data_IF_778999194862
#
_entry.id   IF_778999194862
#
_cell.length_a   1.000
_cell.length_b   1.000
_cell.length_c   1.000
_cell.angle_alpha   90.00
_cell.angle_beta   90.00
_cell.angle_gamma   90.00
#
_symmetry.space_group_name_H-M   'P 1'
#
loop_
_entity.id
_entity.type
_entity.pdbx_description
1 polymer ?
#
# COMPACT_ATOMS: atom_id res chain seq x y z
N UNK A 1 2.22 -9.64 29.53
CA UNK A 1 1.79 -8.27 28.96
C UNK A 1 1.47 -8.57 27.54
N UNK A 2 0.47 -7.38 26.92
CA UNK A 2 0.00 -6.96 25.88
C UNK A 2 1.44 -7.27 25.03
N UNK A 3 1.49 -7.67 23.93
CA UNK A 3 2.16 -7.48 22.78
C UNK A 3 1.62 -6.57 22.10
N UNK A 4 2.02 -5.45 21.93
CA UNK A 4 1.91 -4.18 21.30
C UNK A 4 1.62 -4.34 19.90
N UNK A 5 0.79 -4.13 19.86
CA UNK A 5 0.64 -4.66 18.20
C UNK A 5 1.01 -3.12 17.44
N UNK A 6 2.17 -3.80 16.73
CA UNK A 6 3.57 -2.53 16.12
C UNK A 6 2.16 -1.92 15.44
N UNK A 7 1.62 -1.12 15.27
CA UNK A 7 0.17 -1.02 14.15
C UNK A 7 1.65 0.17 13.17
N UNK A 8 1.43 0.07 12.01
CA UNK A 8 1.90 0.85 11.10
C UNK A 8 1.45 2.37 11.46
N UNK A 9 2.23 3.43 11.23
CA UNK A 9 1.73 4.49 11.41
C UNK A 9 0.81 4.79 10.44
N UNK A 10 -0.42 5.09 10.29
CA UNK A 10 -1.35 5.60 9.50
C UNK A 10 -1.57 7.54 9.43
N UNK A 11 -1.01 8.09 8.74
CA UNK A 11 -1.48 9.08 7.99
C UNK A 11 -3.03 9.56 7.67
N UNK A 12 -2.89 10.57 8.27
CA UNK A 12 -4.69 11.04 7.66
C UNK A 12 -4.55 12.22 7.16
N UNK A 13 -4.73 12.55 5.71
CA UNK A 13 -3.79 13.33 4.60
C UNK A 13 -5.64 13.89 4.63
N UNK A 14 -5.46 15.45 4.37
CA UNK A 14 -6.90 15.96 3.60
C UNK A 14 -6.33 16.46 2.14
N UNK A 15 -6.46 15.88 1.09
CA UNK A 15 -6.26 16.46 -0.20
C UNK A 15 -6.92 17.43 -0.88
N UNK A 16 -7.07 18.57 -1.04
CA UNK A 16 -7.50 19.93 -1.46
C UNK A 16 -7.04 20.15 -2.47
N UNK A 17 -5.84 20.14 -3.47
CA UNK A 17 -5.25 20.41 -4.26
C UNK A 17 -4.55 21.65 -3.99
N UNK A 18 -3.74 22.07 -2.86
CA UNK A 18 -3.11 22.89 -2.73
C UNK A 18 -1.64 22.29 -2.84
N UNK A 19 -1.43 21.45 -2.46
CA UNK A 19 0.11 20.93 -3.07
C UNK A 19 -0.08 20.45 -4.25
N UNK A 20 -0.72 20.12 -4.92
CA UNK A 20 -0.67 19.66 -6.38
C UNK A 20 -1.08 20.83 -6.98
N UNK A 21 -1.32 22.28 -6.58
CA UNK A 21 -0.76 23.29 -7.51
C UNK A 21 0.04 24.13 -7.11
N UNK A 22 0.92 23.32 -5.58
CA UNK A 22 2.48 23.74 -5.91
C UNK A 22 3.53 22.98 -6.58
N UNK A 23 3.09 21.76 -6.58
CA UNK A 23 3.70 21.04 -7.33
C UNK A 23 3.65 21.45 -9.28
N UNK A 24 2.51 21.47 -9.61
CA UNK A 24 2.01 22.71 -11.04
C UNK A 24 3.49 23.69 -11.17
N UNK A 25 3.16 24.60 -10.18
CA UNK A 25 3.61 25.64 -10.11
C UNK A 25 5.33 25.98 -10.02
N UNK A 26 5.72 24.38 -9.08
CA UNK A 26 7.18 24.09 -8.74
C UNK A 26 8.19 24.02 -10.38
N UNK A 27 9.37 24.77 -10.67
CA UNK A 27 10.50 24.47 -11.54
C UNK A 27 10.36 22.99 -11.76
N UNK A 28 10.20 21.75 -11.30
CA UNK A 28 10.61 20.86 -11.26
C UNK A 28 9.65 19.38 -12.19
N UNK A 29 8.16 20.47 -12.04
CA UNK A 29 6.91 19.88 -12.84
C UNK A 29 7.28 19.37 -14.34
N UNK A 30 8.26 20.17 -14.89
CA UNK A 30 8.49 19.68 -16.75
C UNK A 30 9.14 18.77 -16.17
N UNK A 31 10.08 18.68 -15.82
CA UNK A 31 10.87 17.29 -15.55
C UNK A 31 10.21 16.29 -15.26
N UNK A 32 9.77 15.97 -13.99
CA UNK A 32 8.56 15.05 -13.74
C UNK A 32 8.01 14.51 -14.76
N UNK A 33 6.94 15.73 -15.25
CA UNK A 33 6.21 15.17 -16.50
C UNK A 33 6.63 14.37 -17.45
N UNK A 34 7.75 14.87 -17.95
CA UNK A 34 8.47 14.21 -18.81
C UNK A 34 8.68 13.01 -18.27
N UNK A 35 9.39 12.60 -17.39
CA UNK A 35 9.64 10.96 -16.72
C UNK A 35 8.27 10.53 -16.97
N UNK A 36 7.19 11.20 -16.66
CA UNK A 36 6.26 10.25 -16.54
C UNK A 36 5.34 9.80 -17.34
N UNK A 37 5.86 9.86 -18.67
CA UNK A 37 5.77 9.99 -20.32
C UNK A 37 6.39 9.59 -21.29
N UNK A 38 8.35 9.24 -20.35
CA UNK A 38 8.91 8.54 -20.79
C UNK A 38 8.72 6.99 -21.03
N UNK A 39 8.19 6.43 -20.22
CA UNK A 39 7.99 5.14 -20.26
C UNK A 39 6.46 4.66 -21.21
N UNK A 40 5.66 5.32 -21.73
CA UNK A 40 4.86 5.16 -22.55
C UNK A 40 5.11 5.01 -24.14
N UNK A 41 3.92 4.40 -25.01
CA UNK A 41 4.17 4.15 -26.18
C UNK A 41 3.36 5.23 -26.66
N UNK A 42 3.65 6.76 -27.02
CA UNK A 42 2.97 7.56 -27.29
C UNK A 42 2.06 7.84 -28.03
N UNK A 43 2.83 7.20 -29.16
CA UNK A 43 2.52 6.68 -30.76
C UNK A 43 1.50 6.10 -31.23
N UNK A 44 0.49 5.05 -30.16
CA UNK A 44 -0.36 4.15 -30.63
C UNK A 44 -1.59 4.60 -29.47
N UNK A 45 -1.16 5.20 -28.18
CA UNK A 45 -2.29 5.66 -27.63
C UNK A 45 -2.77 6.75 -27.52
N UNK A 46 -4.58 6.97 -27.36
CA UNK A 46 -5.30 8.50 -27.00
C UNK A 46 -4.45 8.87 -26.14
N UNK A 47 -4.80 10.56 -26.33
CA UNK A 47 -4.51 11.95 -25.24
C UNK A 47 -5.10 10.84 -24.11
N UNK A 48 -6.16 11.04 -24.05
CA UNK A 48 -7.14 10.58 -22.94
C UNK A 48 -5.96 9.05 -21.76
N UNK A 49 -5.76 8.12 -22.94
CA UNK A 49 -5.08 7.20 -22.18
C UNK A 49 -4.19 7.98 -21.79
N UNK A 50 -2.66 8.71 -22.57
CA UNK A 50 -1.77 9.08 -22.06
C UNK A 50 -1.49 9.99 -20.82
N UNK A 51 -2.71 10.85 -20.45
CA UNK A 51 -3.25 11.53 -19.51
C UNK A 51 -3.83 10.88 -17.95
N UNK A 52 -4.48 9.82 -18.37
CA UNK A 52 -4.69 9.00 -17.13
C UNK A 52 -3.95 8.68 -16.24
N UNK A 53 -3.08 7.64 -17.10
CA UNK A 53 -1.85 7.13 -16.87
C UNK A 53 -0.97 7.93 -16.41
N UNK A 54 -0.35 9.11 -16.34
CA UNK A 54 0.31 9.94 -15.70
C UNK A 54 -0.47 10.62 -14.70
N UNK A 55 -1.41 10.97 -14.81
CA UNK A 55 -2.07 10.67 -13.29
C UNK A 55 -2.54 9.46 -12.15
N UNK A 56 -2.16 8.57 -12.63
CA UNK A 56 -1.65 7.18 -11.69
C UNK A 56 -0.42 7.43 -11.32
N UNK A 57 0.32 8.10 -11.91
CA UNK A 57 2.01 8.22 -11.52
C UNK A 57 2.48 9.12 -10.33
N UNK A 58 0.99 10.11 -10.12
CA UNK A 58 0.94 11.32 -9.15
C UNK A 58 0.83 10.29 -7.63
N UNK A 59 1.26 10.82 -6.65
CA UNK A 59 1.41 10.30 -5.85
C UNK A 59 0.42 11.18 -4.36
N UNK A 60 0.31 11.27 -3.55
CA UNK A 60 -0.12 12.10 -2.47
C UNK A 60 0.96 12.88 -1.91
N UNK A 61 2.06 12.68 -1.89
CA UNK A 61 3.14 13.70 -2.13
C UNK A 61 3.10 14.73 -3.00
N UNK A 62 2.70 14.33 -4.23
CA UNK A 62 2.36 15.20 -4.87
C UNK A 62 1.08 16.26 -5.51
N UNK A 63 0.09 15.99 -4.24
CA UNK A 63 -1.00 16.36 -3.46
C UNK A 63 -2.64 15.63 -4.41
N UNK A 64 -2.17 14.33 -4.99
CA UNK A 64 -2.61 13.86 -5.84
C UNK A 64 -3.73 12.71 -4.83
N UNK A 65 -4.57 12.28 -4.51
CA UNK A 65 -5.33 11.01 -4.05
C UNK A 65 -5.42 10.10 -5.10
N UNK A 66 -5.31 8.83 -4.69
CA UNK A 66 -5.29 7.90 -5.89
C UNK A 66 -6.44 7.86 -6.87
N UNK A 67 -5.73 7.60 -7.78
CA UNK A 67 -6.11 8.09 -9.11
C UNK A 67 -7.02 7.54 -9.62
N UNK A 68 -7.08 5.84 -9.16
CA UNK A 68 -7.00 4.30 -9.79
C UNK A 68 -8.57 4.12 -8.65
N UNK A 69 -8.60 4.74 -7.33
CA UNK A 69 -9.99 4.78 -6.69
C UNK A 69 -11.09 5.27 -7.68
N UNK A 70 -12.56 4.16 -6.87
CA UNK A 70 -13.42 4.18 -7.65
C UNK A 70 -14.29 5.75 -7.93
N UNK A 71 -14.04 6.39 -6.41
CA UNK A 71 -14.79 7.90 -5.86
C UNK A 71 -14.34 8.62 -6.68
N UNK A 72 -12.37 8.75 -6.69
CA UNK A 72 -11.56 9.58 -7.27
C UNK A 72 -12.07 9.93 -8.76
N UNK A 73 -12.14 8.42 -9.58
CA UNK A 73 -12.32 8.41 -11.05
C UNK A 73 -14.17 9.18 -11.23
N UNK A 74 -15.00 8.70 -10.07
CA UNK A 74 -16.22 9.65 -10.55
C UNK A 74 -15.88 11.19 -10.39
N UNK A 75 -15.88 11.48 -8.83
CA UNK A 75 -15.92 12.83 -8.45
C UNK A 75 -14.92 13.82 -9.05
N UNK A 76 -13.69 13.18 -9.27
CA UNK A 76 -12.30 14.21 -9.36
C UNK A 76 -11.69 13.73 -11.54
N UNK A 77 -11.50 12.41 -11.58
CA UNK A 77 -10.64 12.44 -12.45
C UNK A 77 -11.47 12.93 -14.18
N UNK A 78 -13.01 12.05 -14.22
CA UNK A 78 -13.60 11.97 -15.44
C UNK A 78 -14.92 13.37 -14.93
N UNK A 79 -14.97 14.39 -14.22
CA UNK A 79 -15.15 15.74 -14.66
C UNK A 79 -14.27 16.79 -14.70
N UNK A 80 -12.60 16.12 -14.48
CA UNK A 80 -11.39 17.09 -15.28
C UNK A 80 -11.17 16.50 -16.82
N UNK A 81 -12.00 16.10 -17.15
CA UNK A 81 -11.69 15.56 -18.35
C UNK A 81 -13.01 16.49 -19.47
N UNK A 82 -14.00 17.16 -18.84
CA UNK A 82 -14.96 17.86 -19.06
C UNK A 82 -14.49 18.86 -20.48
N UNK A 83 -13.56 19.58 -19.76
CA UNK A 83 -13.39 20.59 -20.68
C UNK A 83 -12.29 20.74 -22.02
N UNK A 84 -12.21 19.15 -22.26
CA UNK A 84 -11.91 18.94 -23.20
C UNK A 84 -12.57 18.18 -24.82
N UNK A 85 -12.58 18.55 -25.55
CA UNK A 85 -13.08 18.40 -26.97
C UNK A 85 -13.09 16.79 -27.01
N UNK A 86 -13.71 15.76 -26.97
CA UNK A 86 -13.97 14.36 -27.43
C UNK A 86 -13.08 14.41 -28.28
N UNK A 87 -13.39 15.10 -29.58
CA UNK A 87 -11.99 14.74 -30.71
C UNK A 87 -10.94 14.85 -30.31
N UNK A 88 -10.39 15.63 -30.11
CA UNK A 88 -8.97 15.89 -29.06
C UNK A 88 -8.52 14.85 -27.86
N UNK A 89 -9.27 14.25 -27.10
CA UNK A 89 -8.81 12.87 -26.64
C UNK A 89 -8.85 11.83 -27.13
N UNK A 90 -9.23 11.37 -27.95
CA UNK A 90 -9.29 10.15 -29.11
C UNK A 90 -7.60 10.37 -29.89
N UNK A 91 -7.66 11.20 -30.24
CA UNK A 91 -6.26 11.77 -31.21
C UNK A 91 -5.35 11.07 -30.43
N UNK A 92 -3.85 10.86 -31.10
CA UNK A 92 -2.77 10.16 -30.46
C UNK A 92 -1.94 11.39 -29.54
N UNK A 93 -1.04 10.91 -29.21
CA UNK A 93 -0.61 11.92 -27.93
C UNK A 93 0.38 12.97 -29.17
N UNK A 94 0.17 14.35 -28.58
CA UNK A 94 1.19 15.45 -29.79
C UNK A 94 2.37 15.93 -28.86
N UNK A 95 3.06 16.71 -29.42
CA UNK A 95 3.73 17.74 -28.59
C UNK A 95 3.47 18.37 -27.52
N UNK A 96 1.99 18.71 -27.35
CA UNK A 96 1.13 19.37 -26.46
C UNK A 96 0.76 18.84 -25.26
N UNK A 97 1.11 17.35 -25.06
CA UNK A 97 1.21 16.91 -24.24
C UNK A 97 1.27 17.34 -22.81
N UNK A 98 2.53 18.15 -22.63
CA UNK A 98 2.94 18.53 -21.39
C UNK A 98 1.65 19.49 -20.98
N UNK A 99 1.40 20.61 -21.66
CA UNK A 99 0.39 21.74 -22.25
C UNK A 99 -0.96 20.63 -21.36
N UNK A 100 -1.64 19.66 -22.15
CA UNK A 100 -2.50 19.46 -22.04
C UNK A 100 -2.81 18.43 -20.30
N UNK A 101 -1.68 18.02 -20.01
CA UNK A 101 -1.17 17.64 -18.49
C UNK A 101 -1.57 19.06 -17.55
N UNK A 102 -0.87 19.71 -17.67
CA UNK A 102 -0.76 21.18 -16.98
C UNK A 102 -1.78 21.55 -16.65
N UNK A 103 -3.05 21.67 -18.32
CA UNK A 103 -4.46 21.89 -18.34
C UNK A 103 -5.16 21.22 -17.07
N UNK A 104 -5.10 19.54 -17.70
CA UNK A 104 -5.90 18.78 -16.58
C UNK A 104 -5.48 18.31 -15.42
N UNK A 105 -4.20 18.82 -14.95
CA UNK A 105 -4.22 19.11 -13.34
C UNK A 105 -4.75 20.35 -12.97
N UNK A 106 -4.73 21.55 -13.41
CA UNK A 106 -5.45 22.71 -13.29
C UNK A 106 -6.89 22.40 -13.25
N UNK A 107 -7.72 21.49 -13.96
CA UNK A 107 -9.13 20.97 -13.29
C UNK A 107 -8.88 20.13 -12.53
N UNK A 108 -8.58 19.18 -11.98
CA UNK A 108 -8.20 18.37 -10.77
C UNK A 108 -8.00 19.13 -9.91
N UNK A 109 -6.94 20.45 -9.77
CA UNK A 109 -6.80 20.88 -8.69
C UNK A 109 -8.49 21.89 -8.22
N UNK A 110 -8.87 22.35 -8.90
CA UNK A 110 -10.19 23.15 -8.72
C UNK A 110 -11.13 21.62 -8.17
N UNK A 111 -11.76 20.53 -8.60
CA UNK A 111 -12.22 19.60 -8.34
C UNK A 111 -12.02 18.93 -6.98
N UNK A 112 -10.60 19.24 -7.09
CA UNK A 112 -10.28 19.02 -4.98
C UNK A 112 -10.49 19.76 -4.13
N UNK A 113 -10.69 21.13 -4.54
CA UNK A 113 -10.90 22.64 -3.70
C UNK A 113 -12.54 22.38 -3.62
N UNK A 114 -13.20 22.13 -4.50
CA UNK A 114 -14.41 21.92 -4.44
C UNK A 114 -14.77 20.23 -3.50
N UNK A 115 -14.70 19.31 -3.68
CA UNK A 115 -14.63 17.93 -3.07
C UNK A 115 -13.36 17.27 -2.28
N UNK A 116 -12.39 18.06 -1.30
CA UNK A 116 -11.47 17.60 -0.87
C UNK A 116 -11.60 16.19 -0.20
N UNK A 117 -9.89 15.27 -0.56
CA UNK A 117 -10.38 13.90 -0.60
C UNK A 117 -9.77 13.24 0.67
N UNK A 118 -10.18 12.48 1.65
CA UNK A 118 -9.50 12.00 2.66
C UNK A 118 -8.99 10.48 2.28
N UNK A 119 -7.29 10.57 2.55
CA UNK A 119 -6.46 9.71 2.18
C UNK A 119 -5.59 8.93 3.62
N UNK A 120 -5.82 7.82 4.00
CA UNK A 120 -5.22 6.97 4.93
C UNK A 120 -4.19 6.81 4.42
N UNK A 121 -3.07 7.26 4.38
CA UNK A 121 -1.30 7.38 3.77
C UNK A 121 -0.35 6.50 5.12
N UNK A 122 -0.23 5.33 4.90
CA UNK A 122 0.82 4.39 5.29
C UNK A 122 2.26 4.16 4.50
N UNK A 123 3.36 4.78 5.16
CA UNK A 123 4.56 4.30 4.60
C UNK A 123 5.41 3.46 5.29
N UNK A 124 5.74 2.41 5.21
CA UNK A 124 6.67 0.87 5.84
C UNK A 124 7.55 0.71 4.88
N UNK A 125 8.91 0.62 6.16
CA UNK A 125 10.47 0.49 5.36
C UNK A 125 10.64 -0.74 6.17
N UNK A 126 11.03 -1.82 5.12
CA UNK A 126 11.35 -2.96 6.05
C UNK A 126 13.01 -3.27 5.52
N UNK A 127 13.86 -3.30 6.42
CA UNK A 127 15.58 -2.28 6.46
C UNK A 127 16.07 -4.12 7.57
N UNK A 128 15.15 -4.92 7.61
CA UNK A 128 16.31 -5.56 8.77
C UNK A 128 16.50 -5.48 9.98
N UNK A 129 15.96 -4.29 10.64
CA UNK A 129 16.92 -3.49 11.71
C UNK A 129 15.58 -4.55 13.13
N UNK A 130 13.77 -4.77 12.19
CA UNK A 130 13.40 -5.57 13.60
C UNK A 130 13.99 -7.43 13.57
N UNK A 131 14.21 -7.63 12.35
CA UNK A 131 15.20 -8.85 12.74
C UNK A 131 15.96 -8.84 13.54
N UNK A 132 17.21 -8.12 13.10
CA UNK A 132 18.55 -7.82 13.88
C UNK A 132 18.22 -7.47 15.64
N UNK A 133 17.17 -6.94 15.77
CA UNK A 133 16.98 -6.64 17.29
C UNK A 133 16.90 -7.83 17.80
N UNK A 134 15.13 -8.74 16.97
CA UNK A 134 15.49 -9.75 17.55
C UNK A 134 16.33 -11.32 17.77
N UNK A 135 16.97 -11.08 16.77
CA UNK A 135 18.42 -11.95 16.75
C UNK A 135 19.44 -11.38 17.58
N UNK A 136 19.44 -10.19 18.47
CA UNK A 136 20.58 -9.47 19.38
C UNK A 136 19.68 -9.91 20.45
N UNK A 137 18.63 -10.42 21.44
CA UNK A 137 17.44 -10.97 21.99
C UNK A 137 17.26 -12.43 22.40
N UNK A 138 18.45 -12.99 22.52
CA UNK A 138 18.56 -14.46 22.76
C UNK A 138 17.44 -15.34 23.63
N UNK A 139 16.95 -14.42 24.30
CA UNK A 139 16.16 -14.94 25.30
C UNK A 139 14.06 -15.00 24.37
N UNK A 140 14.33 -13.64 24.16
CA UNK A 140 13.07 -13.32 22.97
C UNK A 140 12.75 -14.15 21.78
N UNK A 141 14.17 -14.74 21.39
CA UNK A 141 14.19 -15.19 19.90
C UNK A 141 14.09 -16.63 20.67
N UNK A 142 14.43 -17.25 21.58
CA UNK A 142 14.13 -18.62 21.71
C UNK A 142 12.92 -19.31 22.00
N UNK A 143 12.47 -17.82 23.25
CA UNK A 143 10.88 -18.01 23.43
C UNK A 143 10.25 -18.02 22.31
N UNK A 144 10.16 -17.48 21.55
CA UNK A 144 9.27 -17.14 20.38
C UNK A 144 9.47 -18.21 19.70
N UNK A 145 10.70 -18.95 18.86
CA UNK A 145 11.16 -20.21 18.60
C UNK A 145 10.32 -21.52 18.93
N UNK A 146 10.47 -21.41 20.45
CA UNK A 146 9.55 -22.28 21.06
C UNK A 146 8.27 -22.66 21.09
N UNK A 147 7.59 -21.46 20.75
CA UNK A 147 6.38 -20.96 20.64
C UNK A 147 5.88 -21.52 19.61
N UNK A 148 6.57 -20.98 18.24
CA UNK A 148 6.43 -21.24 17.02
C UNK A 148 6.58 -22.81 16.75
N UNK A 149 7.60 -23.49 16.93
CA UNK A 149 7.45 -24.91 17.11
C UNK A 149 6.25 -25.70 17.86
N UNK A 150 5.87 -25.55 19.02
CA UNK A 150 4.79 -26.07 19.69
C UNK A 150 3.30 -25.77 18.87
N UNK A 151 3.35 -24.64 18.30
CA UNK A 151 2.07 -24.26 17.23
C UNK A 151 2.12 -24.81 16.54
N UNK A 152 2.95 -25.31 15.23
CA UNK A 152 3.32 -26.33 14.46
C UNK A 152 2.88 -27.27 14.41
N UNK A 153 3.62 -27.94 15.41
CA UNK A 153 3.26 -29.59 15.60
C UNK A 153 1.98 -29.61 16.16
N UNK A 154 0.70 -28.23 16.29
CA UNK A 154 -0.55 -28.59 16.32
C UNK A 154 -1.30 -28.93 15.49
N UNK A 155 -1.12 -28.24 14.20
CA UNK A 155 -1.28 -28.35 13.02
C UNK A 155 -0.76 -28.96 12.01
N UNK A 156 -1.11 -30.79 12.45
CA UNK A 156 0.09 -31.58 11.35
C UNK A 156 -0.83 -31.93 10.35
N UNK A 157 -0.59 -31.72 9.10
CA UNK A 157 -1.20 -31.59 8.17
C UNK A 157 -0.09 -31.69 7.07
N UNK A 158 -0.42 -32.37 5.44
CA UNK A 158 0.72 -32.93 4.66
C UNK A 158 1.68 -31.98 4.08
N UNK A 159 1.86 -30.52 4.54
CA UNK A 159 2.49 -29.96 4.36
C UNK A 159 4.32 -29.92 3.52
N UNK A 160 4.35 -29.60 2.40
CA UNK A 160 5.74 -29.66 2.64
C UNK A 160 6.58 -28.98 3.66
N UNK A 161 8.05 -29.09 3.07
CA UNK A 161 9.39 -28.58 4.05
C UNK A 161 9.16 -26.99 4.11
N UNK A 162 9.26 -26.41 2.44
CA UNK A 162 9.41 -25.01 2.68
C UNK A 162 8.04 -24.51 3.05
N UNK A 163 6.65 -24.81 2.85
CA UNK A 163 5.74 -24.49 3.11
C UNK A 163 5.59 -24.23 4.67
N UNK A 164 5.81 -25.23 5.28
CA UNK A 164 6.18 -25.20 7.23
C UNK A 164 6.98 -23.72 7.57
N UNK A 165 8.02 -23.99 6.29
CA UNK A 165 9.08 -23.09 6.90
C UNK A 165 8.26 -21.56 6.40
N UNK A 166 7.73 -21.60 5.74
CA UNK A 166 7.38 -20.05 5.55
C UNK A 166 5.97 -19.35 6.62
N UNK A 167 4.95 -20.57 6.96
CA UNK A 167 4.47 -20.52 8.04
C UNK A 167 4.77 -20.46 9.54
N UNK A 168 5.79 -21.11 9.85
CA UNK A 168 7.02 -20.91 10.41
C UNK A 168 7.62 -19.21 10.90
N UNK A 169 7.85 -18.72 9.79
CA UNK A 169 8.16 -17.01 9.61
C UNK A 169 6.81 -16.32 9.79
N UNK A 170 5.80 -16.39 8.78
CA UNK A 170 4.78 -15.34 9.50
C UNK A 170 4.17 -15.71 10.53
N UNK A 171 4.57 -16.41 11.34
CA UNK A 171 3.55 -16.75 13.04
C UNK A 171 5.21 -15.90 13.41
N UNK A 172 6.25 -15.70 13.17
CA UNK A 172 7.48 -14.47 13.56
C UNK A 172 7.56 -13.23 13.19
N UNK A 173 6.65 -12.74 11.91
CA UNK A 173 6.78 -11.81 11.20
C UNK A 173 6.41 -10.19 12.39
N UNK A 174 5.35 -10.59 13.15
CA UNK A 174 5.49 -9.52 14.18
C UNK A 174 6.67 -9.43 14.87
N UNK A 175 7.34 -10.06 15.19
CA UNK A 175 7.90 -9.92 15.91
C UNK A 175 9.48 -9.41 15.29
N UNK A 176 9.58 -10.15 14.01
CA UNK A 176 10.54 -10.00 13.06
C UNK A 176 10.96 -8.24 12.41
N UNK A 177 9.24 -7.95 12.71
CA UNK A 177 9.00 -6.46 11.57
C UNK A 177 8.64 -6.81 10.16
N UNK A 178 8.47 -7.91 10.04
CA UNK A 178 8.60 -8.33 8.83
C UNK A 178 7.11 -8.15 8.16
N UNK A 179 6.31 -8.09 7.28
CA UNK A 179 4.99 -7.98 6.43
C UNK A 179 4.49 -9.77 6.69
N UNK A 180 3.02 -9.86 6.61
CA UNK A 180 3.10 -11.09 6.43
C UNK A 180 3.54 -11.84 5.11
N UNK A 181 3.19 -13.30 4.74
CA UNK A 181 3.89 -13.42 3.40
C UNK A 181 2.43 -12.97 2.52
N UNK A 182 2.88 -12.74 1.29
CA UNK A 182 2.19 -12.72 0.35
C UNK A 182 1.16 -11.34 0.05
N UNK A 183 1.78 -10.24 1.23
CA UNK A 183 1.40 -8.85 1.34
C UNK A 183 2.38 -8.39 0.77
N UNK A 184 3.69 -8.09 0.72
CA UNK A 184 4.72 -7.55 -0.15
C UNK A 184 5.47 -8.59 -0.86
N UNK A 185 5.12 -8.66 -2.33
CA UNK A 185 5.88 -9.58 -3.33
C UNK A 185 6.89 -9.49 -3.18
N UNK A 186 7.67 -7.93 -2.97
CA UNK A 186 9.31 -7.56 -2.87
C UNK A 186 10.17 -8.54 -1.55
N UNK A 187 9.24 -8.65 -0.07
CA UNK A 187 9.37 -8.82 0.93
C UNK A 187 9.53 -10.69 0.23
N UNK A 188 8.41 -11.08 -0.02
CA UNK A 188 8.50 -12.57 -0.67
C UNK A 188 9.73 -13.01 -1.26
N UNK A 189 9.85 -12.33 -2.33
CA UNK A 189 11.08 -12.89 -3.08
C UNK A 189 12.43 -13.47 -2.27
N UNK A 190 12.64 -12.19 -1.29
CA UNK A 190 13.91 -12.12 -0.20
C UNK A 190 13.36 -13.23 0.74
N UNK A 191 12.25 -13.25 1.13
CA UNK A 191 12.51 -14.83 2.19
C UNK A 191 12.38 -16.15 1.57
N UNK A 192 11.30 -16.19 -0.10
CA UNK A 192 11.63 -17.44 -0.35
C UNK A 192 13.44 -17.30 -1.17
N UNK A 193 14.24 -16.38 -1.21
CA UNK A 193 15.11 -16.70 -1.54
C UNK A 193 16.25 -17.34 -0.71
N UNK A 194 15.75 -16.52 0.52
CA UNK A 194 16.65 -17.15 2.04
C UNK A 194 16.56 -18.92 2.31
N UNK A 195 14.56 -18.95 2.20
CA UNK A 195 14.53 -20.56 1.97
C UNK A 195 14.95 -21.18 1.06
N UNK A 196 15.50 -20.79 0.31
CA UNK A 196 16.47 -21.59 -1.04
C UNK A 196 17.62 -22.03 -0.81
N UNK A 197 18.03 -20.51 -0.05
CA UNK A 197 19.63 -20.39 0.45
C UNK A 197 20.37 -21.61 1.88
N UNK A 198 19.07 -21.72 2.56
CA UNK A 198 19.59 -22.54 3.46
C UNK A 198 19.19 -24.37 3.05
N UNK A 199 20.59 -24.59 2.35
CA UNK A 199 20.51 -25.70 2.21
C UNK A 199 20.87 -27.09 3.44
N UNK A 200 19.99 -27.82 3.97
CA UNK A 200 20.60 -28.45 4.60
C UNK A 200 19.70 -29.91 4.45
N UNK A 201 20.33 -30.99 4.00
CA UNK A 201 19.90 -32.20 4.00
C UNK A 201 18.27 -33.02 3.48
N UNK A 202 18.44 -33.48 2.85
CA UNK A 202 17.25 -34.39 1.97
C UNK A 202 16.79 -35.24 2.87
N UNK A 203 16.52 -34.97 3.90
CA UNK A 203 17.15 -36.24 5.60
C UNK A 203 16.51 -35.57 6.47
N UNK A 204 15.45 -35.61 6.70
CA UNK A 204 14.15 -35.39 7.77
C UNK A 204 14.32 -33.80 8.49
N UNK A 205 14.41 -32.84 8.40
CA UNK A 205 14.16 -31.79 9.21
C UNK A 205 12.69 -32.32 10.28
N UNK A 206 13.18 -32.69 11.52
CA UNK A 206 12.27 -33.36 12.42
C UNK A 206 13.00 -33.51 13.56
N UNK A 207 13.72 -32.47 14.16
CA UNK A 207 14.34 -32.03 15.28
C UNK A 207 14.10 -30.90 15.61
N UNK A 208 13.85 -30.71 16.86
CA UNK A 208 13.32 -29.41 17.12
C UNK A 208 14.74 -28.39 17.48
N UNK A 209 15.99 -28.53 17.64
CA UNK A 209 16.98 -28.05 17.82
C UNK A 209 17.67 -27.75 16.17
N UNK A 210 17.24 -29.00 15.15
CA UNK A 210 17.58 -28.38 13.69
C UNK A 210 16.87 -27.59 13.29
N UNK A 211 15.56 -27.49 13.33
CA UNK A 211 14.39 -26.34 12.99
C UNK A 211 14.55 -25.06 13.65
N UNK A 212 14.97 -25.35 14.90
CA UNK A 212 15.18 -23.86 15.11
C UNK A 212 16.42 -22.58 14.65
N UNK A 213 17.56 -23.68 14.53
CA UNK A 213 18.55 -23.39 13.93
C UNK A 213 18.35 -22.30 12.38
N UNK A 214 17.64 -23.87 11.71
CA UNK A 214 17.34 -22.84 10.13
C UNK A 214 16.44 -21.91 10.40
N UNK A 215 15.19 -21.96 10.88
CA UNK A 215 14.73 -20.18 11.14
C UNK A 215 15.84 -19.33 11.46
N UNK A 216 16.64 -19.10 12.31
CA UNK A 216 17.88 -18.13 13.01
C UNK A 216 18.68 -17.99 11.97
N UNK A 217 18.55 -18.64 11.04
CA UNK A 217 19.82 -19.05 9.70
C UNK A 217 18.72 -18.17 8.65
N UNK A 218 17.18 -18.56 8.66
CA UNK A 218 16.90 -17.98 7.38
C UNK A 218 16.34 -16.59 8.32
N UNK A 219 16.43 -16.10 9.07
CA UNK A 219 16.01 -14.93 9.56
C UNK A 219 17.86 -14.09 9.62
N UNK A 220 18.86 -14.38 9.34
CA UNK A 220 19.65 -13.91 9.79
C UNK A 220 19.89 -13.46 7.87
N UNK A 221 19.44 -14.57 7.08
CA UNK A 221 19.89 -14.48 5.73
C UNK A 221 19.04 -13.00 5.23
N UNK A 222 17.85 -12.87 5.74
CA UNK A 222 16.31 -12.10 5.22
C UNK A 222 17.44 -10.87 6.01
N UNK A 223 17.35 -10.42 7.02
CA UNK A 223 18.30 -9.45 7.85
C UNK A 223 19.34 -8.87 7.06
N UNK A 224 20.19 -9.80 6.28
CA UNK A 224 21.85 -9.26 5.73
C UNK A 224 20.82 -8.72 4.35
N UNK A 225 20.22 -9.52 3.20
CA UNK A 225 19.34 -8.72 2.25
C UNK A 225 18.83 -7.61 2.53
N UNK A 226 17.78 -7.35 3.17
CA UNK A 226 17.09 -6.17 3.53
C UNK A 226 18.04 -4.97 3.92
N UNK A 227 19.10 -5.21 5.17
CA UNK A 227 19.97 -4.37 5.15
C UNK A 227 20.72 -3.76 4.00
N UNK A 228 21.11 -4.66 3.29
CA UNK A 228 21.59 -4.03 1.64
C UNK A 228 21.10 -3.71 1.01
N UNK A 229 19.80 -4.10 0.72
CA UNK A 229 18.89 -3.16 -0.35
C UNK A 229 17.27 -3.02 0.91
N UNK A 230 17.44 -1.75 1.70
CA UNK A 230 15.86 -1.87 2.36
C UNK A 230 14.50 -2.04 1.39
N UNK A 231 13.15 -2.68 1.40
CA UNK A 231 12.18 -2.18 0.83
C UNK A 231 11.13 -1.53 1.39
N UNK A 232 11.22 -0.30 0.21
CA UNK A 232 9.91 0.63 0.86
C UNK A 232 8.70 0.43 0.29
N UNK A 233 7.72 0.79 1.06
CA UNK A 233 6.03 0.55 0.95
C UNK A 233 5.59 1.69 1.30
N UNK A 234 4.67 2.22 0.66
CA UNK A 234 4.04 3.19 0.58
C UNK A 234 2.27 2.93 -0.08
N UNK A 235 1.39 2.73 1.04
CA UNK A 235 0.01 2.83 0.75
C UNK A 235 -0.78 3.97 1.50
N UNK A 236 -2.06 4.30 0.20
CA UNK A 236 -2.89 5.14 -0.20
C UNK A 236 -4.27 4.73 -0.58
N UNK A 237 -5.08 4.86 0.54
CA UNK A 237 -6.74 4.46 0.97
C UNK A 237 -7.12 5.37 0.69
N UNK A 238 -7.98 5.94 0.26
CA UNK A 238 -9.29 6.58 0.29
C UNK A 238 -10.32 6.75 1.14
N UNK A 239 -10.75 7.43 2.14
CA UNK A 239 -11.46 7.13 3.31
C UNK A 239 -12.64 7.83 2.86
N UNK A 240 -13.83 7.03 2.13
CA UNK A 240 -15.06 6.91 2.09
C UNK A 240 -15.94 6.99 3.67
N UNK A 241 -16.45 8.08 3.96
CA UNK A 241 -17.45 7.90 5.01
C UNK A 241 -18.50 7.03 4.74
N UNK A 242 -18.69 5.62 5.10
CA UNK A 242 -19.88 5.04 4.88
C UNK A 242 -20.62 6.01 5.17
N UNK A 243 -21.89 5.90 3.31
CA UNK A 243 -23.04 6.25 3.18
C UNK A 243 -23.28 6.61 4.31
N UNK A 244 -23.80 6.79 5.19
CA UNK A 244 -25.17 6.62 6.16
C UNK A 244 -26.36 6.49 5.67
N UNK A 245 -26.62 5.20 5.50
CA UNK A 245 -28.02 4.62 5.16
C UNK A 245 -28.67 5.46 5.78
N UNK A 246 -29.88 6.41 4.92
CA UNK A 246 -30.24 7.78 5.16
C UNK A 246 -31.39 7.40 6.76
N UNK A 247 -30.66 7.89 7.47
CA UNK A 247 -31.49 8.05 8.64
C UNK A 247 -32.65 8.36 8.32
N UNK A 248 -33.64 7.66 8.29
CA UNK A 248 -34.71 7.91 8.05
C UNK A 248 -35.46 8.62 9.47
N UNK A 249 -35.46 10.01 9.14
CA UNK A 249 -35.86 10.72 10.71
C UNK A 249 -37.20 10.17 10.77
N UNK A 250 -37.69 9.45 11.58
CA UNK A 250 -38.69 8.94 11.45
C UNK A 250 -39.86 10.64 12.26
N UNK A 251 -40.72 10.59 11.58
CA UNK A 251 -41.51 11.87 12.08
C UNK A 251 -42.08 11.53 13.44
N UNK A 252 -41.72 12.69 14.32
CA UNK A 252 -41.86 12.72 15.89
C UNK A 252 -43.59 12.72 15.51
N UNK A 253 -44.48 12.00 15.92
CA UNK A 253 -46.04 12.21 16.46
C UNK A 253 -46.51 12.50 17.26
N UNK A 254 -46.59 13.94 16.88
CA UNK A 254 -47.43 15.02 17.68
C UNK A 254 -48.83 14.52 18.33
N UNK A 255 -48.65 14.66 19.86
CA UNK A 255 -50.01 14.03 20.32
C UNK A 255 -50.60 14.81 20.81
N UNK A 256 -51.44 15.51 20.12
CA UNK A 256 -52.47 16.68 20.48
C UNK A 256 -53.45 15.42 21.30
N UNK A 257 -53.35 16.16 22.16
CA UNK A 257 -54.59 15.96 23.30
C UNK A 257 -55.62 17.45 23.19
N UNK A 258 -56.69 17.23 22.32
CA UNK A 258 -57.79 17.82 22.53
C UNK A 258 -58.38 17.43 23.89
N UNK A 259 -58.24 18.15 24.83
CA UNK A 259 -59.60 18.57 25.67
C UNK A 259 -61.07 18.80 25.20
N UNK A 260 -61.91 18.42 25.14
CA UNK A 260 -63.41 19.11 25.40
C UNK A 260 -64.35 18.36 26.47
N UNK A 261 -65.04 19.20 26.94
CA UNK A 261 -65.90 18.99 27.88
C UNK A 261 -67.28 17.87 28.30
#
# INVERSE_FOLDING_TARGET
MAAGLNRDPIVILRIDGEDLKEFVESPLFETEAISMFSGMELAHASLRKCLTTALQQLTVDHGMPPASDSWVITNIVEPSFQSFSSDLLEQPASQDILENFKKLLGNVIRRLQEHPVIVAHSENTFDGSGIKRLLSNKFELDKLLDSVWRDLRKDHNQQTSKEYLRIALDRMAASASLPRYSAVDQVDVIINEAIRMVKGDDGKIVEEAGFKRTLTEILGSIMLQLEGNPVFVSTNSVVHEPLAASSTVLPSASISTEANE
#
